data_IF_633004078877
#
_entry.id   IF_633004078877
#
_cell.length_a   1.000
_cell.length_b   1.000
_cell.length_c   1.000
_cell.angle_alpha   90.00
_cell.angle_beta   90.00
_cell.angle_gamma   90.00
#
_symmetry.space_group_name_H-M   'P 1'
#
loop_
_entity.id
_entity.type
_entity.pdbx_description
1 polymer ?
#
# COMPACT_ATOMS: atom_id res chain seq x y z
N UNK A 1 8.08 40.23 24.00
CA UNK A 1 8.58 39.50 22.58
C UNK A 1 7.43 40.40 21.38
N UNK A 2 8.35 40.77 20.13
CA UNK A 2 8.08 41.38 19.24
C UNK A 2 6.95 40.39 18.58
N UNK A 3 6.20 41.33 17.43
CA UNK A 3 5.35 40.37 17.43
C UNK A 3 5.56 39.74 15.97
N UNK A 4 6.92 39.89 15.36
CA UNK A 4 7.59 39.17 14.49
C UNK A 4 8.33 37.81 15.40
N UNK A 5 8.90 37.54 16.53
CA UNK A 5 9.12 36.31 16.94
C UNK A 5 7.63 35.41 17.15
N UNK A 6 6.85 36.37 17.62
CA UNK A 6 5.41 35.38 18.16
C UNK A 6 5.12 34.84 16.32
N UNK A 7 5.01 35.51 15.67
CA UNK A 7 4.61 34.80 14.49
C UNK A 7 5.46 33.77 13.69
N UNK A 8 6.69 33.76 14.15
CA UNK A 8 7.63 32.57 13.95
C UNK A 8 7.56 31.62 14.40
N UNK A 9 7.59 31.85 15.68
CA UNK A 9 7.24 30.47 16.49
C UNK A 9 5.92 29.65 16.19
N UNK A 10 5.06 30.71 15.93
CA UNK A 10 3.49 30.07 15.70
C UNK A 10 3.87 29.14 14.19
N UNK A 11 4.26 29.83 13.26
CA UNK A 11 4.65 29.32 11.95
C UNK A 11 5.79 28.10 12.02
N UNK A 12 6.26 27.84 13.11
CA UNK A 12 6.95 26.69 13.54
C UNK A 12 6.09 25.55 14.20
N UNK A 13 5.53 26.15 14.83
CA UNK A 13 4.22 24.91 15.52
C UNK A 13 3.50 24.64 14.52
N UNK A 14 2.74 25.48 13.34
CA UNK A 14 2.10 24.96 12.35
C UNK A 14 2.90 23.93 11.35
N UNK A 15 4.27 24.30 10.83
CA UNK A 15 4.79 23.31 10.36
C UNK A 15 5.09 21.68 10.84
N UNK A 16 5.43 22.16 12.18
CA UNK A 16 5.46 20.70 12.99
C UNK A 16 4.50 19.90 13.23
N UNK A 17 3.07 20.96 13.46
CA UNK A 17 1.69 20.33 12.84
C UNK A 17 1.11 19.55 12.40
N UNK A 18 1.49 20.21 10.74
CA UNK A 18 1.62 19.60 9.73
C UNK A 18 2.36 18.37 9.29
N UNK A 19 3.81 18.33 9.76
CA UNK A 19 4.17 17.51 9.39
C UNK A 19 4.20 16.19 10.49
N UNK A 20 3.76 16.45 11.61
CA UNK A 20 3.30 15.22 12.67
C UNK A 20 1.67 14.70 11.86
N UNK A 21 1.12 15.66 11.68
CA UNK A 21 -0.45 15.13 10.52
C UNK A 21 -0.69 14.48 9.53
N UNK A 22 0.32 14.72 8.98
CA UNK A 22 0.88 14.24 7.63
C UNK A 22 1.57 12.46 8.14
N UNK A 23 2.10 12.48 8.96
CA UNK A 23 2.61 11.00 9.87
C UNK A 23 1.44 10.25 10.51
N UNK A 24 0.38 10.02 9.88
CA UNK A 24 -0.79 8.74 10.67
C UNK A 24 0.18 7.27 10.44
N UNK A 25 0.62 7.64 11.54
CA UNK A 25 1.35 6.06 11.73
C UNK A 25 -0.04 5.24 11.45
N UNK A 26 -0.46 4.26 10.05
CA UNK A 26 -1.38 3.41 10.60
C UNK A 26 -0.77 1.72 10.25
N UNK A 27 -1.10 1.22 11.61
CA UNK A 27 -0.73 0.17 11.39
C UNK A 27 -1.89 -0.94 10.69
N UNK A 28 -1.14 -1.82 9.71
CA UNK A 28 -1.83 -2.69 9.16
C UNK A 28 -2.16 -3.73 9.25
N UNK A 29 -3.08 -4.41 9.96
CA UNK A 29 -3.18 -5.62 11.03
C UNK A 29 -4.39 -6.32 10.29
N UNK A 30 -5.06 -5.49 9.52
CA UNK A 30 -6.51 -6.54 8.74
C UNK A 30 -6.84 -5.87 7.44
N UNK A 31 -6.81 -7.09 6.46
CA UNK A 31 -7.66 -6.59 4.94
C UNK A 31 -8.35 -5.20 4.89
N UNK A 32 -9.21 -4.87 6.39
CA UNK A 32 -10.17 -3.94 6.57
C UNK A 32 -9.31 -2.59 6.41
N UNK A 33 -7.93 -2.80 7.26
CA UNK A 33 -7.08 -1.58 7.22
C UNK A 33 -6.43 -0.92 6.10
N UNK A 34 -6.07 -1.75 4.89
CA UNK A 34 -5.94 -1.72 3.85
C UNK A 34 -7.03 -1.39 2.23
N UNK A 35 -8.26 -1.70 3.08
CA UNK A 35 -9.60 -1.66 1.99
C UNK A 35 -9.79 0.33 2.30
N UNK A 36 -9.66 0.49 3.98
CA UNK A 36 -9.68 2.18 3.83
C UNK A 36 -8.60 2.90 3.81
N UNK A 37 -7.36 2.29 3.31
CA UNK A 37 -6.34 3.24 2.70
C UNK A 37 -5.93 3.23 1.25
N UNK A 38 -7.14 2.21 0.50
CA UNK A 38 -7.72 2.89 -0.79
C UNK A 38 -8.98 3.43 -0.92
N UNK A 39 -9.41 4.60 -0.10
CA UNK A 39 -10.36 5.26 -0.54
C UNK A 39 -10.06 5.85 -1.72
N UNK A 40 -9.11 6.49 -1.78
CA UNK A 40 -8.95 7.06 -2.85
C UNK A 40 -8.90 6.33 -4.14
N UNK A 41 -8.81 4.99 -4.47
CA UNK A 41 -8.58 4.11 -5.53
C UNK A 41 -9.32 3.36 -5.69
N UNK A 42 -10.07 3.06 -4.67
CA UNK A 42 -10.89 1.61 -4.95
C UNK A 42 -12.23 1.92 -5.50
N UNK A 43 -12.42 3.11 -6.39
CA UNK A 43 -13.39 3.33 -6.40
C UNK A 43 -13.08 4.00 -8.19
N UNK A 44 -11.72 3.18 -8.43
CA UNK A 44 -11.35 4.21 -9.56
C UNK A 44 -11.83 2.98 -11.11
N UNK A 45 -12.06 3.56 -12.39
CA UNK A 45 -12.16 3.08 -13.36
C UNK A 45 -10.97 2.07 -13.73
N UNK A 46 -9.95 2.15 -13.36
CA UNK A 46 -8.78 1.33 -14.01
C UNK A 46 -8.39 0.88 -12.35
N UNK A 47 -7.70 -0.72 -12.52
CA UNK A 47 -7.11 -1.22 -11.58
C UNK A 47 -5.73 -0.35 -11.71
N UNK A 48 -5.55 -0.20 -10.33
CA UNK A 48 -4.24 0.25 -9.96
C UNK A 48 -3.99 -1.37 -8.74
N UNK A 49 -2.49 -1.79 -8.95
CA UNK A 49 -1.65 -2.26 -8.07
C UNK A 49 -0.54 -1.14 -7.32
N UNK A 50 -1.09 -1.81 -6.26
CA UNK A 50 -0.76 -1.35 -4.64
C UNK A 50 0.35 -1.56 -3.98
N UNK A 51 1.34 -0.81 -3.14
CA UNK A 51 2.49 -1.92 -2.61
C UNK A 51 2.25 -0.90 -1.14
N UNK A 52 2.04 -1.64 -0.23
CA UNK A 52 2.31 -0.95 1.17
C UNK A 52 3.55 -1.40 1.86
N UNK A 53 4.60 -0.62 2.17
CA UNK A 53 6.10 -1.09 3.26
C UNK A 53 5.26 -0.54 4.31
N UNK A 54 6.06 -2.16 4.90
CA UNK A 54 5.87 -1.92 6.26
C UNK A 54 7.10 -2.42 6.77
N UNK A 55 7.21 -1.61 8.11
CA UNK A 55 8.13 -1.90 9.15
C UNK A 55 8.08 -3.18 9.94
N UNK A 56 8.83 -3.77 10.86
CA UNK A 56 8.66 -4.87 11.70
C UNK A 56 7.55 -5.04 12.61
N UNK A 57 6.78 -4.08 12.71
CA UNK A 57 5.76 -3.75 13.53
C UNK A 57 4.40 -3.55 12.43
N UNK A 58 4.72 -3.65 11.57
CA UNK A 58 3.41 -3.62 10.55
C UNK A 58 3.06 -2.47 10.45
N UNK A 59 3.59 -0.93 10.75
CA UNK A 59 3.39 -0.02 10.15
C UNK A 59 3.77 0.43 9.12
N UNK A 60 2.60 1.20 8.40
CA UNK A 60 3.25 1.63 6.83
C UNK A 60 4.03 2.48 6.96
N UNK A 61 5.37 2.63 6.45
CA UNK A 61 6.23 3.28 6.16
C UNK A 61 5.75 3.83 5.22
N UNK A 62 5.68 3.10 3.74
CA UNK A 62 5.42 4.36 2.33
C UNK A 62 4.20 3.04 1.69
N UNK A 63 3.70 3.96 1.05
CA UNK A 63 2.82 3.43 -0.11
C UNK A 63 3.34 3.68 -1.65
N UNK A 64 3.05 2.99 -2.52
CA UNK A 64 3.44 2.88 -4.05
C UNK A 64 2.38 2.29 -4.77
N UNK A 65 2.50 3.02 -5.64
CA UNK A 65 1.30 2.56 -7.06
C UNK A 65 2.05 2.36 -7.85
N UNK A 66 2.32 0.68 -8.01
CA UNK A 66 3.66 -0.19 -8.99
C UNK A 66 2.56 -0.11 -10.82
N UNK A 67 1.35 0.02 -10.96
CA UNK A 67 1.03 -0.01 -12.51
C UNK A 67 -0.59 0.73 -12.05
N UNK A 68 -1.38 1.19 -13.15
CA UNK A 68 -2.40 1.71 -13.25
C UNK A 68 -3.01 0.77 -14.80
N UNK A 69 -3.87 0.36 -15.00
CA UNK A 69 -4.59 -0.01 -16.20
C UNK A 69 -5.49 -0.96 -15.97
N UNK A 70 -4.91 -2.38 -16.99
CA UNK A 70 -5.30 -4.12 -16.78
C UNK A 70 -4.24 -4.56 -15.96
N UNK A 71 -4.39 -5.69 -15.07
CA UNK A 71 -3.64 -6.05 -14.41
C UNK A 71 -2.76 -6.96 -15.54
N UNK A 72 -1.92 -6.68 -16.43
CA UNK A 72 -1.05 -8.21 -16.99
C UNK A 72 -0.12 -8.55 -16.28
N UNK A 73 0.16 -9.92 -15.93
CA UNK A 73 1.63 -10.42 -15.79
C UNK A 73 2.94 -9.79 -16.12
N UNK A 74 2.66 -8.77 -17.50
CA UNK A 74 4.18 -7.93 -18.27
C UNK A 74 3.93 -6.54 -17.08
N UNK A 75 3.32 -6.11 -16.52
CA UNK A 75 2.64 -4.72 -16.30
C UNK A 75 3.55 -4.58 -14.44
N UNK A 76 3.31 -5.42 -13.78
CA UNK A 76 4.02 -5.97 -12.35
C UNK A 76 5.19 -6.71 -12.55
N UNK A 77 6.17 -6.01 -12.28
CA UNK A 77 7.36 -6.58 -12.04
C UNK A 77 7.68 -6.57 -10.58
N UNK A 78 8.08 -7.82 -9.81
CA UNK A 78 8.64 -8.35 -9.00
C UNK A 78 9.77 -6.98 -8.25
N UNK A 79 10.84 -6.54 -9.43
CA UNK A 79 11.81 -5.65 -8.90
C UNK A 79 11.52 -4.62 -8.47
N UNK A 80 10.06 -3.82 -9.41
CA UNK A 80 9.43 -2.68 -8.91
C UNK A 80 8.95 -2.48 -7.42
N UNK A 81 8.16 -3.44 -7.33
CA UNK A 81 7.55 -4.28 -6.32
C UNK A 81 8.64 -3.96 -4.68
N UNK A 82 9.60 -4.48 -5.06
CA UNK A 82 11.11 -4.63 -4.02
C UNK A 82 12.20 -3.86 -4.11
N UNK A 83 12.14 -2.85 -4.70
CA UNK A 83 12.61 -1.69 -4.87
C UNK A 83 12.26 -0.58 -4.11
N UNK A 84 11.06 -0.32 -4.31
CA UNK A 84 10.50 0.26 -3.23
C UNK A 84 10.66 -0.19 -1.59
N UNK A 85 10.53 -1.48 -1.59
CA UNK A 85 10.87 -2.41 -0.16
C UNK A 85 12.27 -2.28 -0.15
N UNK A 86 13.13 -2.23 -0.39
CA UNK A 86 14.52 -1.96 -0.17
C UNK A 86 14.71 -0.66 0.01
N UNK A 87 14.83 0.27 -0.73
CA UNK A 87 14.47 1.75 -0.85
C UNK A 87 14.25 2.93 0.62
N UNK A 88 12.83 1.36 1.23
CA UNK A 88 12.09 2.37 2.34
C UNK A 88 12.68 1.19 3.74
N UNK A 89 13.77 0.31 3.22
CA UNK A 89 14.17 -0.76 4.69
C UNK A 89 12.66 -1.40 5.10
N UNK A 90 11.82 -1.67 4.02
CA UNK A 90 11.00 -2.69 4.94
C UNK A 90 11.12 -3.71 5.02
N UNK A 91 10.44 -4.34 6.46
CA UNK A 91 10.76 -5.94 6.78
C UNK A 91 9.42 -6.51 6.13
N UNK A 92 8.48 -5.83 5.11
CA UNK A 92 6.98 -6.99 5.26
C UNK A 92 6.42 -5.93 4.33
N UNK A 93 5.49 -6.54 2.93
CA UNK A 93 4.96 -5.77 2.09
C UNK A 93 3.53 -5.85 2.20
N UNK A 94 2.87 -5.68 2.34
CA UNK A 94 1.52 -5.70 1.73
C UNK A 94 0.90 -5.18 0.26
N UNK A 95 0.47 -6.02 -0.61
CA UNK A 95 0.12 -5.67 -1.81
C UNK A 95 -1.55 -5.68 -2.18
N UNK A 96 -1.80 -4.90 -3.17
CA UNK A 96 -3.22 -4.63 -2.94
C UNK A 96 -3.55 -4.03 -4.49
N UNK A 97 -4.93 -4.81 -4.84
CA UNK A 97 -5.49 -3.82 -6.19
C UNK A 97 -6.91 -3.80 -6.15
N UNK A 98 -7.30 -2.98 -6.94
CA UNK A 98 -8.57 -2.58 -6.79
C UNK A 98 -9.89 -3.40 -8.31
N UNK A 99 -10.84 -4.30 -8.37
CA UNK A 99 -11.17 -4.47 -8.99
C UNK A 99 -12.39 -3.43 -9.15
N UNK A 100 -12.45 -2.76 -11.07
CA UNK A 100 -13.33 -1.91 -11.26
C UNK A 100 -14.43 -2.51 -11.44
N UNK A 101 -14.77 -3.47 -11.82
CA UNK A 101 -15.66 -4.52 -12.03
C UNK A 101 -16.83 -4.35 -10.69
N UNK A 102 -16.01 -4.76 -9.68
CA UNK A 102 -17.33 -5.66 -8.17
C UNK A 102 -16.78 -6.15 -8.00
N UNK A 103 -16.16 -7.60 -8.61
CA UNK A 103 -15.86 -8.94 -8.66
C UNK A 103 -14.40 -8.74 -7.61
N UNK A 104 -14.70 -10.18 -6.63
CA UNK A 104 -13.66 -9.45 -5.32
C UNK A 104 -12.77 -11.09 -5.63
N UNK A 105 -12.98 -11.73 -6.64
CA UNK A 105 -12.68 -13.39 -7.36
C UNK A 105 -11.03 -12.62 -7.66
N UNK A 106 -10.29 -13.29 -7.34
CA UNK A 106 -8.88 -13.23 -8.02
C UNK A 106 -8.67 -13.76 -9.19
N UNK A 107 -7.98 -13.05 -10.46
CA UNK A 107 -7.52 -13.74 -11.84
C UNK A 107 -6.90 -14.75 -11.59
N UNK A 108 -6.10 -15.49 -12.39
CA UNK A 108 -5.76 -16.70 -12.91
C UNK A 108 -4.01 -15.67 -12.42
N UNK A 109 -4.16 -14.60 -13.39
CA UNK A 109 -2.77 -13.49 -13.39
C UNK A 109 -2.51 -13.18 -11.78
N UNK A 110 -3.76 -12.64 -11.31
CA UNK A 110 -3.24 -12.16 -9.54
C UNK A 110 -2.42 -13.28 -9.13
N UNK A 111 -2.90 -14.40 -8.95
CA UNK A 111 -2.01 -15.64 -8.28
C UNK A 111 -1.02 -16.08 -8.79
N UNK A 112 -0.71 -16.01 -10.26
CA UNK A 112 1.00 -15.99 -10.28
C UNK A 112 1.90 -14.75 -10.52
N UNK A 113 1.25 -13.64 -9.99
CA UNK A 113 2.02 -12.43 -9.83
C UNK A 113 2.00 -12.60 -8.18
N UNK A 114 0.69 -12.73 -7.60
CA UNK A 114 1.59 -13.35 -6.16
C UNK A 114 2.73 -14.20 -5.91
N UNK A 115 2.20 -15.49 -6.37
CA UNK A 115 3.54 -16.64 -6.22
C UNK A 115 4.38 -15.84 -6.44
N UNK A 116 4.83 -15.39 -7.73
CA UNK A 116 5.88 -14.58 -8.46
C UNK A 116 6.58 -13.56 -6.75
N UNK A 117 6.17 -13.00 -6.10
CA UNK A 117 6.10 -11.81 -4.99
C UNK A 117 6.59 -12.62 -3.56
N UNK A 118 5.65 -13.96 -3.96
CA UNK A 118 6.02 -14.75 -2.34
C UNK A 118 7.57 -15.55 -2.66
N UNK A 119 7.74 -15.69 -3.65
CA UNK A 119 9.23 -16.35 -4.05
C UNK A 119 10.18 -15.10 -3.90
N UNK A 120 9.76 -14.07 -4.52
CA UNK A 120 11.52 -13.24 -4.46
C UNK A 120 11.23 -12.50 -3.07
N UNK A 121 10.20 -12.16 -2.16
CA UNK A 121 10.57 -12.12 -0.95
C UNK A 121 11.11 -12.47 -0.24
N UNK A 122 11.07 -14.13 -0.17
CA UNK A 122 11.78 -15.03 0.43
C UNK A 122 13.55 -15.43 -0.04
N UNK A 123 13.60 -14.70 -1.27
CA UNK A 123 14.89 -14.92 -1.47
C UNK A 123 15.73 -13.35 -0.59
N UNK A 124 15.00 -12.50 -0.81
CA UNK A 124 15.33 -11.19 -0.35
C UNK A 124 15.22 -10.96 1.61
N UNK A 125 14.44 -11.85 1.97
CA UNK A 125 14.00 -11.68 3.56
C UNK A 125 13.02 -10.59 3.89
N UNK A 126 12.02 -10.24 2.41
CA UNK A 126 11.15 -9.39 2.73
C UNK A 126 10.02 -10.13 2.77
N UNK A 127 8.63 -10.01 4.06
CA UNK A 127 7.60 -11.13 3.81
C UNK A 127 6.99 -10.12 3.33
N UNK A 128 6.29 -11.20 2.02
CA UNK A 128 4.52 -10.64 1.81
C UNK A 128 3.96 -11.60 2.45
N UNK A 129 3.34 -10.18 3.33
CA UNK A 129 2.08 -10.81 4.21
C UNK A 129 0.69 -11.09 3.62
N UNK A 130 0.33 -10.40 2.65
CA UNK A 130 -1.42 -10.40 2.00
C UNK A 130 -1.22 -9.47 0.32
N UNK A 131 -2.18 -10.39 -0.29
CA UNK A 131 -2.30 -9.76 -1.29
C UNK A 131 -4.26 -9.31 -1.36
N UNK A 132 -4.46 -8.58 -1.44
CA UNK A 132 -5.80 -8.10 -0.79
C UNK A 132 -6.54 -7.58 -2.41
N UNK A 133 -7.71 -8.10 -2.50
CA UNK A 133 -8.54 -7.34 -3.86
C UNK A 133 -9.67 -6.58 -2.93
N UNK A 134 -9.43 -4.86 -3.38
CA UNK A 134 -10.18 -4.31 -3.05
C UNK A 134 -11.92 -3.84 -3.86
N UNK A 135 -13.30 -3.12 -3.78
CA UNK A 135 -14.10 -2.75 -4.49
C UNK A 135 -14.60 -1.80 -3.96
N UNK A 136 -14.82 -0.76 -4.38
CA UNK A 136 -15.56 0.51 -4.06
C UNK A 136 -17.38 0.39 -3.59
N UNK A 137 -17.75 -0.39 -4.21
CA UNK A 137 -19.55 -1.21 -4.30
C UNK A 137 -19.74 -2.00 -3.17
N UNK A 138 -18.62 -2.79 -2.71
CA UNK A 138 -18.27 -4.16 -1.63
C UNK A 138 -17.59 -3.88 -0.75
N UNK A 139 -18.10 -2.79 0.18
CA UNK A 139 -17.29 -3.45 1.97
C UNK A 139 -16.24 -4.37 2.02
N UNK A 140 -17.10 -5.45 1.14
CA UNK A 140 -16.13 -6.77 1.30
C UNK A 140 -15.19 -6.80 0.44
N UNK A 141 -13.76 -7.09 1.40
CA UNK A 141 -12.48 -7.41 0.43
C UNK A 141 -12.15 -8.96 0.44
N UNK A 142 -10.78 -9.28 -0.58
CA UNK A 142 -10.33 -10.75 -0.81
C UNK A 142 -8.79 -10.72 -0.47
N UNK A 143 -9.05 -11.44 0.52
CA UNK A 143 -7.46 -11.99 0.52
C UNK A 143 -7.28 -13.19 -0.32
N UNK A 144 -6.10 -13.03 -1.22
CA UNK A 144 -5.54 -14.23 -1.81
C UNK A 144 -4.86 -15.45 -1.18
N UNK A 145 -5.68 -16.19 -0.39
CA UNK A 145 -5.30 -17.05 0.96
C UNK A 145 -4.00 -18.08 -0.03
N UNK A 146 -2.76 -17.49 -0.13
CA UNK A 146 -1.26 -18.42 -0.68
C UNK A 146 -0.19 -18.20 0.26
N UNK A 147 -0.70 -17.43 0.76
CA UNK A 147 0.22 -17.03 2.23
C UNK A 147 0.65 -17.78 3.53
#
# INVERSE_FOLDING_TARGET
>A
MGTVKASEIIACFELGRRMLKDKKFSILLSPKDVWERMEDIRGSKKEHFVVFYLDSRNQEIERDIISIGTLNESLVHPREVFEGAIKNNAAAIIVAHNHPSGDLKPSQDDIEITKKLIHAGKILDIEVIDHIIVSAHNPFFKSINLI
#
